data_IF_891352725893
#
_entry.id   IF_891352725893
#
_cell.length_a   1.000
_cell.length_b   1.000
_cell.length_c   1.000
_cell.angle_alpha   90.00
_cell.angle_beta   90.00
_cell.angle_gamma   90.00
#
_symmetry.space_group_name_H-M   'P 1'
#
loop_
_entity.id
_entity.type
_entity.pdbx_description
1 polymer ?
#
# COMPACT_ATOMS: atom_id res chain seq x y z
N UNK A 1 15.75 -6.09 -6.28
CA UNK A 1 17.12 -6.41 -6.24
C UNK A 1 17.65 -6.11 -5.15
N UNK A 2 18.68 -6.67 -4.75
CA UNK A 2 19.24 -6.33 -3.13
C UNK A 2 20.61 -5.87 -3.77
N UNK A 3 21.18 -4.97 -2.92
CA UNK A 3 22.67 -4.51 -3.44
C UNK A 3 23.07 -4.00 -1.93
N UNK A 4 24.64 -5.07 -1.57
CA UNK A 4 24.96 -5.36 -0.93
C UNK A 4 26.52 -4.11 -0.87
N UNK A 5 26.77 -3.46 0.42
CA UNK A 5 27.63 -2.42 0.50
C UNK A 5 28.99 -3.37 1.66
N UNK A 6 30.15 -3.33 1.43
CA UNK A 6 31.09 -3.89 2.08
C UNK A 6 31.85 -2.49 2.82
N UNK A 7 33.15 -2.35 4.01
CA UNK A 7 33.72 -2.15 4.95
C UNK A 7 35.04 -2.48 4.39
N UNK A 8 35.88 -1.78 3.31
CA UNK A 8 37.37 -1.84 3.33
C UNK A 8 38.11 -2.19 4.46
N UNK A 9 37.52 -1.75 5.73
CA UNK A 9 38.27 -2.35 7.18
C UNK A 9 38.38 -3.69 7.51
N UNK A 10 37.23 -4.44 6.76
CA UNK A 10 36.48 -5.73 7.51
C UNK A 10 37.14 -6.65 6.15
N UNK A 11 38.36 -6.80 5.85
CA UNK A 11 39.23 -7.37 4.93
C UNK A 11 39.51 -8.43 4.60
N UNK A 12 39.69 -8.82 6.19
CA UNK A 12 40.44 -10.16 6.72
C UNK A 12 39.15 -10.93 7.67
N UNK A 13 38.18 -10.67 7.33
CA UNK A 13 37.27 -11.19 8.03
C UNK A 13 36.61 -12.89 7.20
N UNK A 14 37.06 -14.20 7.52
CA UNK A 14 36.62 -15.17 6.48
C UNK A 14 34.96 -15.10 6.04
N UNK A 15 33.96 -14.66 7.02
CA UNK A 15 32.69 -14.46 6.55
C UNK A 15 32.12 -12.76 6.21
N UNK A 16 32.79 -12.00 5.49
CA UNK A 16 31.85 -10.79 5.42
C UNK A 16 30.55 -10.08 5.22
N UNK A 17 30.28 -9.46 6.50
CA UNK A 17 28.48 -9.28 6.66
C UNK A 17 28.79 -7.58 6.24
N UNK A 18 27.80 -7.50 5.18
CA UNK A 18 27.72 -6.38 4.26
C UNK A 18 27.28 -5.23 5.41
N UNK A 19 27.80 -3.85 5.62
CA UNK A 19 27.06 -2.99 6.54
C UNK A 19 26.05 -2.08 6.34
N UNK A 20 26.03 -2.47 5.11
CA UNK A 20 24.45 -1.66 4.49
C UNK A 20 23.90 -2.51 3.24
N UNK A 21 22.46 -2.81 3.32
CA UNK A 21 22.10 -3.06 2.13
C UNK A 21 20.96 -2.59 1.62
N UNK A 22 20.69 -1.88 -0.15
CA UNK A 22 19.59 -1.51 -0.65
C UNK A 22 18.90 -2.19 -1.54
N UNK A 23 17.50 -1.62 -1.38
CA UNK A 23 16.63 -2.65 -2.15
C UNK A 23 16.10 -1.52 -3.06
N UNK A 24 15.54 -1.39 -4.37
CA UNK A 24 14.24 -0.92 -5.37
C UNK A 24 13.20 -1.59 -5.40
N UNK A 25 12.30 -1.31 -5.50
CA UNK A 25 10.79 -1.23 -5.93
C UNK A 25 10.27 -0.61 -6.95
N UNK A 26 9.55 -1.08 -8.18
CA UNK A 26 8.56 0.35 -8.55
C UNK A 26 7.44 -0.61 -8.96
N UNK A 27 6.47 0.48 -9.23
CA UNK A 27 5.12 -0.89 -9.38
C UNK A 27 3.84 -0.08 -9.79
N UNK A 28 2.89 -0.21 -10.43
CA UNK A 28 1.01 -0.01 -11.05
C UNK A 28 -0.02 0.10 -9.95
N UNK A 29 -0.28 0.75 -9.39
CA UNK A 29 -1.52 0.42 -8.89
C UNK A 29 -2.71 1.09 -9.82
N UNK A 30 -3.88 0.35 -10.53
CA UNK A 30 -5.19 0.86 -11.16
C UNK A 30 -6.11 0.56 -10.67
N UNK A 31 -7.44 1.84 -10.52
CA UNK A 31 -8.35 1.35 -9.81
C UNK A 31 -9.51 2.47 -11.04
N UNK A 32 -10.02 1.53 -11.96
CA UNK A 32 -11.18 2.15 -12.19
C UNK A 32 -12.64 1.47 -12.53
N UNK A 33 -13.66 2.02 -12.94
CA UNK A 33 -15.16 2.04 -13.28
C UNK A 33 -15.31 2.06 -14.24
N UNK A 34 -15.80 0.83 -15.04
CA UNK A 34 -16.55 1.05 -16.41
C UNK A 34 -17.93 0.95 -16.81
N UNK A 35 -18.24 0.81 -17.83
CA UNK A 35 -19.82 0.64 -18.00
C UNK A 35 -21.00 1.23 -17.15
N UNK A 36 -20.34 2.39 -16.84
CA UNK A 36 -21.16 3.26 -16.47
C UNK A 36 -22.39 4.51 -17.62
N UNK A 37 -23.42 4.00 -16.96
CA UNK A 37 -24.58 4.80 -17.92
C UNK A 37 -24.83 6.44 -18.18
N UNK A 38 -24.61 6.29 -19.30
CA UNK A 38 -24.21 7.93 -20.17
C UNK A 38 -25.93 8.43 -19.65
N UNK A 39 -26.53 9.59 -19.18
CA UNK A 39 -28.12 9.49 -19.05
C UNK A 39 -27.77 11.34 -19.89
N UNK A 40 -29.24 11.40 -20.35
CA UNK A 40 -29.72 13.10 -20.37
C UNK A 40 -30.83 13.47 -19.54
N UNK A 41 -30.84 14.84 -19.57
CA UNK A 41 -31.45 15.65 -18.28
C UNK A 41 -32.94 14.71 -18.44
N UNK A 42 -33.74 14.11 -18.67
CA UNK A 42 -34.48 13.29 -19.46
C UNK A 42 -34.47 12.15 -18.83
N UNK A 43 -33.74 11.48 -18.71
CA UNK A 43 -33.39 10.12 -17.92
C UNK A 43 -32.77 9.09 -19.44
N UNK A 44 -32.87 9.81 -20.56
CA UNK A 44 -32.34 8.78 -21.42
C UNK A 44 -30.94 8.17 -21.45
N UNK A 45 -30.74 7.12 -22.03
CA UNK A 45 -29.37 6.88 -21.95
C UNK A 45 -28.89 6.97 -23.36
N UNK A 46 -27.95 7.81 -23.62
CA UNK A 46 -26.86 7.97 -24.54
C UNK A 46 -25.92 7.91 -24.45
N UNK A 47 -24.99 7.13 -23.98
CA UNK A 47 -23.71 6.40 -23.99
C UNK A 47 -23.31 5.98 -22.93
N UNK A 48 -21.91 5.36 -22.61
CA UNK A 48 -21.51 4.64 -21.69
C UNK A 48 -20.20 5.40 -21.66
N UNK A 49 -20.05 5.49 -19.75
CA UNK A 49 -18.80 5.83 -19.55
C UNK A 49 -17.72 5.06 -18.68
N UNK A 50 -16.57 5.59 -18.93
CA UNK A 50 -15.55 4.61 -17.90
C UNK A 50 -14.83 5.95 -17.22
N UNK A 51 -13.98 5.86 -15.78
CA UNK A 51 -13.42 6.36 -15.48
C UNK A 51 -12.47 5.76 -14.79
N UNK A 52 -10.88 6.14 -14.50
CA UNK A 52 -9.45 5.32 -14.31
C UNK A 52 -8.75 6.09 -13.40
N UNK A 53 -7.83 5.69 -11.96
CA UNK A 53 -6.96 6.24 -11.85
C UNK A 53 -5.69 5.16 -11.90
N UNK A 54 -4.68 5.96 -12.44
CA UNK A 54 -3.19 5.36 -12.35
C UNK A 54 -2.20 5.68 -10.87
N UNK A 55 -1.57 5.10 -10.36
CA UNK A 55 -0.74 5.45 -9.89
C UNK A 55 0.77 4.39 -9.75
N UNK A 56 1.91 5.35 -10.72
CA UNK A 56 3.20 4.78 -10.89
C UNK A 56 3.93 4.63 -9.62
N UNK A 57 4.79 4.07 -9.02
CA UNK A 57 5.48 4.45 -7.98
C UNK A 57 7.02 3.82 -8.34
N UNK A 58 8.05 4.76 -7.82
CA UNK A 58 9.20 4.10 -7.56
C UNK A 58 9.97 4.00 -6.27
N UNK A 59 10.45 3.23 -6.11
CA UNK A 59 10.89 3.24 -4.62
C UNK A 59 12.39 2.60 -3.97
N UNK A 60 12.62 3.47 -3.45
CA UNK A 60 14.33 3.53 -2.81
C UNK A 60 14.45 3.08 -1.61
N UNK A 61 15.38 2.01 -0.91
CA UNK A 61 15.64 1.63 0.75
C UNK A 61 16.72 1.36 0.96
N UNK A 62 17.40 1.96 2.05
CA UNK A 62 18.95 1.66 2.47
C UNK A 62 18.86 0.80 3.95
N UNK A 63 19.30 -0.21 4.17
CA UNK A 63 19.62 -0.71 5.22
C UNK A 63 20.95 0.18 6.23
N UNK A 64 20.76 0.58 6.77
CA UNK A 64 21.97 1.65 7.47
C UNK A 64 22.42 0.15 8.07
N UNK A 65 21.90 -0.40 9.37
CA UNK A 65 22.55 -1.06 10.27
C UNK A 65 21.89 -2.48 10.41
N UNK A 66 22.03 -3.39 11.56
CA UNK A 66 21.01 -4.59 11.92
C UNK A 66 19.65 -4.01 12.29
N UNK A 67 19.63 -2.92 12.94
CA UNK A 67 18.34 -2.07 13.70
C UNK A 67 18.03 -1.28 12.84
N UNK A 68 18.21 -0.12 11.73
CA UNK A 68 17.88 0.76 11.17
C UNK A 68 18.21 0.18 9.66
N UNK A 69 16.47 0.94 8.98
CA UNK A 69 16.13 0.45 8.05
C UNK A 69 15.36 2.43 7.10
N UNK A 70 15.68 2.69 6.14
CA UNK A 70 15.16 3.87 6.02
C UNK A 70 14.61 3.78 4.28
N UNK A 71 13.40 4.20 4.33
CA UNK A 71 12.99 4.20 2.45
C UNK A 71 11.94 5.69 2.31
N UNK A 72 12.50 5.61 0.71
CA UNK A 72 11.65 6.88 -0.04
C UNK A 72 11.09 6.52 -1.16
N UNK A 73 9.75 6.61 -1.21
CA UNK A 73 9.07 6.22 -2.62
C UNK A 73 8.58 7.85 -2.86
N UNK A 74 8.62 7.88 -4.70
CA UNK A 74 7.61 8.88 -5.65
C UNK A 74 6.85 8.11 -6.11
N UNK A 75 5.40 8.83 -5.72
CA UNK A 75 4.65 8.14 -6.85
C UNK A 75 3.94 9.65 -7.78
N UNK A 76 3.56 8.93 -8.88
CA UNK A 76 2.84 9.44 -10.04
C UNK A 76 1.84 9.34 -10.16
N UNK A 77 0.65 10.22 -9.93
CA UNK A 77 -0.66 9.96 -10.32
C UNK A 77 -1.21 10.58 -11.73
N UNK A 78 -2.25 9.73 -12.25
CA UNK A 78 -2.44 9.96 -13.61
C UNK A 78 -4.10 9.65 -13.29
N UNK A 79 -5.10 10.28 -13.59
CA UNK A 79 -6.73 10.13 -13.09
C UNK A 79 -7.14 10.79 -14.47
N UNK A 80 -7.60 10.12 -15.23
CA UNK A 80 -8.96 10.08 -16.09
C UNK A 80 -10.34 10.30 -15.22
N UNK A 81 -11.02 11.67 -15.32
CA UNK A 81 -12.29 11.81 -14.44
C UNK A 81 -13.66 11.17 -15.55
N UNK A 82 -13.32 12.63 -16.35
CA UNK A 82 -14.54 12.56 -17.31
C UNK A 82 -14.17 13.35 -18.44
N UNK A 83 -14.27 12.58 -19.63
CA UNK A 83 -14.53 13.00 -21.05
C UNK A 83 -12.43 13.94 -21.02
N UNK A 84 -11.88 15.09 -21.28
CA UNK A 84 -11.05 15.57 -22.02
C UNK A 84 -10.36 16.09 -20.17
N UNK A 85 -11.09 15.67 -18.91
CA UNK A 85 -10.67 16.15 -17.87
C UNK A 85 -10.17 15.34 -17.16
N UNK A 86 -8.62 15.46 -17.03
CA UNK A 86 -7.49 14.63 -16.46
C UNK A 86 -6.91 15.09 -14.86
N UNK A 87 -6.38 14.63 -14.36
CA UNK A 87 -5.54 15.03 -13.48
C UNK A 87 -4.22 14.73 -13.14
N UNK A 88 -3.30 15.01 -13.10
CA UNK A 88 -1.43 14.57 -12.76
C UNK A 88 -1.31 15.27 -11.43
N UNK A 89 -0.59 14.19 -10.82
CA UNK A 89 -0.48 14.49 -9.55
C UNK A 89 0.98 13.92 -8.79
N UNK A 90 1.85 14.49 -8.50
CA UNK A 90 2.93 13.73 -7.07
C UNK A 90 2.98 14.13 -5.95
N UNK A 91 3.39 12.52 -5.43
CA UNK A 91 3.63 12.91 -4.33
C UNK A 91 4.15 11.71 -3.62
N UNK A 92 5.32 11.68 -2.02
CA UNK A 92 5.99 11.69 -1.50
C UNK A 92 6.17 10.51 -0.43
N UNK A 93 6.62 9.58 -0.20
CA UNK A 93 6.62 8.71 1.10
C UNK A 93 7.93 8.73 1.70
N UNK A 94 7.93 9.17 2.76
CA UNK A 94 9.27 8.54 3.72
C UNK A 94 9.61 7.34 4.95
N UNK A 95 9.62 6.54 4.93
CA UNK A 95 9.54 5.08 6.07
C UNK A 95 10.89 5.08 6.66
N UNK A 96 10.76 4.27 7.88
CA UNK A 96 11.70 3.94 8.64
C UNK A 96 11.77 2.57 9.55
N UNK A 97 11.87 1.63 9.82
CA UNK A 97 11.99 0.85 10.39
C UNK A 97 13.52 0.61 11.61
N UNK A 98 12.81 0.01 12.92
CA UNK A 98 13.67 0.05 13.86
C UNK A 98 13.41 -1.45 14.32
N UNK A 99 14.44 -2.56 14.36
CA UNK A 99 15.06 -3.45 14.80
C UNK A 99 14.84 -3.78 16.07
N UNK A 100 14.03 -3.43 17.13
CA UNK A 100 14.33 -3.70 18.95
C UNK A 100 15.29 -4.75 19.14
N UNK A 101 14.33 -5.91 18.82
CA UNK A 101 14.93 -7.54 18.67
C UNK A 101 15.02 -8.06 17.31
N UNK A 102 15.38 -9.24 17.52
CA UNK A 102 15.54 -9.80 16.10
C UNK A 102 13.82 -10.45 15.91
N UNK A 103 13.16 -10.39 16.90
CA UNK A 103 11.49 -10.74 16.74
C UNK A 103 10.29 -9.68 16.75
N UNK A 104 11.13 -8.29 17.00
CA UNK A 104 10.29 -7.09 17.43
C UNK A 104 10.66 -5.84 16.54
N UNK A 105 10.05 -5.60 15.60
CA UNK A 105 9.91 -4.14 14.97
C UNK A 105 8.79 -3.74 15.06
N UNK A 106 9.32 -1.75 15.40
CA UNK A 106 8.48 -0.81 14.71
C UNK A 106 8.54 -0.30 13.61
N UNK A 107 8.04 0.46 13.21
CA UNK A 107 7.50 0.87 11.34
C UNK A 107 7.62 2.71 11.84
N UNK A 108 7.32 3.55 11.43
CA UNK A 108 6.89 4.59 11.10
C UNK A 108 7.33 5.12 9.56
N UNK A 109 6.04 5.86 9.16
CA UNK A 109 5.48 6.26 7.91
C UNK A 109 5.25 7.40 7.60
N UNK A 110 5.38 8.95 6.92
CA UNK A 110 4.99 9.79 6.52
C UNK A 110 4.54 9.26 4.92
N UNK A 111 3.44 9.48 5.15
CA UNK A 111 2.69 9.35 3.57
C UNK A 111 2.17 10.37 2.86
N UNK A 112 2.30 10.14 1.66
CA UNK A 112 1.16 11.09 0.58
C UNK A 112 1.59 12.73 0.86
N UNK A 113 3.09 13.14 0.93
CA UNK A 113 3.47 14.57 1.17
C UNK A 113 3.20 14.90 0.08
N UNK A 114 3.01 15.97 -0.36
CA UNK A 114 2.16 17.22 -1.41
C UNK A 114 1.58 16.55 -2.42
N UNK A 115 1.27 15.27 -1.98
CA UNK A 115 0.00 14.60 -2.76
C UNK A 115 -1.17 15.42 -3.62
N UNK A 116 -1.75 15.94 -4.28
CA UNK A 116 -3.08 16.12 -4.73
C UNK A 116 -3.54 15.97 -6.00
N UNK A 117 -4.48 16.20 -6.24
CA UNK A 117 -5.18 16.51 -7.97
C UNK A 117 -5.41 17.66 -8.08
N UNK A 118 -5.05 17.79 -9.35
CA UNK A 118 -5.39 19.40 -9.98
C UNK A 118 -6.58 19.11 -10.79
N UNK A 119 -7.47 19.73 -10.97
CA UNK A 119 -8.58 19.65 -12.17
C UNK A 119 -8.71 21.09 -12.92
N UNK A 120 -8.96 20.78 -14.20
CA UNK A 120 -9.09 21.61 -15.10
C UNK A 120 -10.53 21.48 -15.59
N UNK A 121 -11.79 22.27 -15.57
CA UNK A 121 -12.92 21.99 -16.38
C UNK A 121 -13.38 22.85 -17.07
N UNK A 122 -12.00 23.95 -17.88
CA UNK A 122 -12.42 24.87 -18.77
C UNK A 122 -12.78 24.49 -20.28
N UNK A 123 -12.17 22.95 -20.48
CA UNK A 123 -12.72 22.25 -21.75
C UNK A 123 -14.20 21.82 -21.82
N UNK A 124 -14.38 21.59 -20.70
CA UNK A 124 -16.03 21.23 -20.49
C UNK A 124 -17.01 22.92 -20.41
N UNK A 125 -16.65 23.44 -19.60
CA UNK A 125 -17.12 24.84 -19.49
C UNK A 125 -16.83 26.13 -20.26
N UNK A 126 -16.19 26.50 -20.95
CA UNK A 126 -15.11 27.26 -21.49
C UNK A 126 -14.97 28.27 -20.51
N UNK A 127 -15.68 29.67 -20.52
CA UNK A 127 -15.45 30.76 -19.48
C UNK A 127 -16.27 30.49 -17.75
N UNK A 128 -16.65 29.48 -18.31
CA UNK A 128 -17.22 29.34 -16.71
C UNK A 128 -16.71 28.34 -16.02
N UNK A 129 -15.71 27.54 -16.47
CA UNK A 129 -14.23 26.77 -15.97
C UNK A 129 -13.95 27.14 -14.78
N UNK A 130 -13.37 26.11 -14.29
CA UNK A 130 -12.73 26.56 -13.10
C UNK A 130 -10.90 25.28 -12.90
N UNK A 131 -10.35 26.12 -12.33
CA UNK A 131 -9.00 25.76 -12.00
C UNK A 131 -9.36 25.19 -10.40
N UNK A 132 -9.36 23.65 -9.94
CA UNK A 132 -9.45 23.31 -8.39
C UNK A 132 -8.52 22.28 -7.90
N UNK A 133 -8.34 22.43 -6.70
CA UNK A 133 -6.52 21.51 -6.42
C UNK A 133 -7.23 21.02 -5.16
N UNK A 134 -7.37 19.97 -5.17
CA UNK A 134 -7.86 18.43 -3.93
C UNK A 134 -6.49 18.31 -3.54
N UNK A 135 -6.10 18.21 -2.11
CA UNK A 135 -5.02 18.03 -1.23
C UNK A 135 -5.56 16.38 -0.87
N UNK A 136 -4.60 15.84 -1.29
CA UNK A 136 -4.56 14.41 -0.51
C UNK A 136 -4.20 14.29 1.26
N UNK A 137 -5.22 13.48 2.11
CA UNK A 137 -4.63 13.52 3.60
C UNK A 137 -3.05 13.07 3.55
N UNK A 138 -2.24 14.01 4.16
CA UNK A 138 -0.75 13.81 4.91
C UNK A 138 -1.22 12.51 5.63
N UNK A 139 -0.85 11.48 5.60
CA UNK A 139 -0.83 10.11 6.50
C UNK A 139 0.21 10.35 7.37
N UNK A 140 0.23 9.85 8.48
CA UNK A 140 1.51 9.20 9.21
C UNK A 140 1.02 7.61 9.98
N UNK A 141 1.96 6.78 9.83
CA UNK A 141 1.69 5.49 10.59
C UNK A 141 2.97 5.30 11.04
N UNK A 142 2.24 4.67 12.73
CA UNK A 142 3.13 4.18 13.68
C UNK A 142 3.00 2.53 13.36
N UNK A 143 3.46 1.72 13.11
CA UNK A 143 3.88 0.15 13.16
C UNK A 143 4.38 -0.87 14.41
N UNK A 144 3.65 -1.82 14.63
CA UNK A 144 4.55 -3.04 15.62
C UNK A 144 3.96 -3.89 15.45
N UNK A 145 5.40 -5.03 15.05
CA UNK A 145 5.28 -6.34 15.00
C UNK A 145 5.88 -7.06 15.97
N UNK A 146 5.24 -8.31 15.98
CA UNK A 146 6.10 -9.56 16.72
C UNK A 146 6.21 -10.46 16.01
N UNK A 147 7.36 -11.45 15.78
CA UNK A 147 7.20 -12.78 15.66
C UNK A 147 7.43 -13.98 16.81
N UNK A 148 6.47 -14.80 17.12
CA UNK A 148 6.65 -15.68 17.83
C UNK A 148 7.31 -16.90 16.97
N UNK A 149 8.42 -17.16 17.54
CA UNK A 149 9.50 -18.02 16.96
C UNK A 149 8.86 -19.32 16.76
N UNK A 150 8.11 -19.70 18.26
CA UNK A 150 7.52 -21.03 18.46
C UNK A 150 6.74 -21.31 17.75
N UNK A 151 5.74 -20.86 17.37
CA UNK A 151 4.68 -20.86 16.70
C UNK A 151 4.45 -20.46 14.93
N UNK A 152 6.22 -20.39 15.11
CA UNK A 152 5.68 -20.01 13.24
C UNK A 152 4.76 -19.03 12.68
N UNK A 153 4.37 -17.79 14.07
CA UNK A 153 3.59 -16.52 13.68
C UNK A 153 3.93 -15.11 13.89
N UNK A 154 3.28 -14.82 13.25
CA UNK A 154 3.16 -12.96 13.09
C UNK A 154 2.37 -12.25 13.40
N UNK A 155 2.40 -11.50 14.51
CA UNK A 155 1.52 -10.30 14.52
C UNK A 155 1.32 -8.73 14.63
N UNK A 156 1.11 -8.02 14.08
CA UNK A 156 0.99 -6.59 13.72
C UNK A 156 0.26 -5.40 13.98
N UNK A 157 0.51 -4.86 14.70
CA UNK A 157 -0.67 -3.27 14.70
C UNK A 157 -0.09 -2.26 14.15
N UNK A 158 -1.11 -1.57 13.49
CA UNK A 158 -0.60 -0.07 13.15
C UNK A 158 -1.51 1.09 13.82
N UNK A 159 -1.20 1.99 13.88
CA UNK A 159 -1.90 3.37 14.35
C UNK A 159 -1.31 4.02 12.93
N UNK A 160 -2.70 4.80 12.64
CA UNK A 160 -2.82 5.71 11.27
C UNK A 160 -3.54 7.12 12.02
N UNK A 161 -3.05 8.08 11.18
CA UNK A 161 -3.54 9.37 11.42
C UNK A 161 -3.03 10.51 10.54
N UNK A 162 -3.89 11.13 10.06
CA UNK A 162 -3.48 12.14 8.87
C UNK A 162 -4.22 13.79 9.34
N UNK A 163 -3.69 14.64 8.28
CA UNK A 163 -3.83 16.20 8.95
C UNK A 163 -5.47 16.48 8.52
N UNK A 164 -6.39 15.58 8.13
CA UNK A 164 -8.08 15.74 7.85
C UNK A 164 -8.68 15.42 8.75
N UNK A 165 -7.72 14.70 9.71
CA UNK A 165 -8.54 14.34 11.43
C UNK A 165 -8.89 12.89 11.52
N UNK A 166 -8.41 12.03 10.21
CA UNK A 166 -8.54 10.43 10.88
C UNK A 166 -7.96 10.29 11.73
N UNK A 167 -7.93 8.95 12.39
CA UNK A 167 -7.88 8.46 13.20
C UNK A 167 -8.04 6.62 13.27
N UNK A 168 -7.32 5.46 12.87
CA UNK A 168 -7.38 4.49 12.52
C UNK A 168 -6.61 3.67 13.21
N UNK A 169 -6.83 2.17 13.61
CA UNK A 169 -6.13 1.21 14.36
C UNK A 169 -6.94 -0.22 13.37
N UNK A 170 -4.98 -0.57 12.76
CA UNK A 170 -5.04 -1.92 12.05
C UNK A 170 -4.61 -2.95 12.98
N UNK A 171 -4.55 -4.00 13.18
CA UNK A 171 -4.24 -5.25 13.71
C UNK A 171 -4.46 -6.11 12.94
N UNK A 172 -3.30 -7.23 12.49
CA UNK A 172 -3.59 -8.97 12.05
C UNK A 172 -2.57 -9.64 12.89
N UNK A 173 -2.53 -11.00 12.27
CA UNK A 173 -1.88 -12.19 12.35
C UNK A 173 -1.88 -12.86 11.21
N UNK A 174 -0.47 -13.56 11.20
CA UNK A 174 0.00 -14.46 10.04
C UNK A 174 0.29 -15.79 10.96
N UNK A 175 -0.11 -16.93 10.54
CA UNK A 175 0.12 -18.05 11.43
C UNK A 175 0.58 -19.17 10.33
N UNK A 176 1.75 -19.38 10.34
CA UNK A 176 1.94 -20.55 9.19
C UNK A 176 2.56 -22.27 9.66
N UNK A 177 1.85 -22.90 9.76
CA UNK A 177 1.45 -24.17 10.49
C UNK A 177 2.19 -25.13 9.77
N UNK A 178 2.55 -24.88 8.41
CA UNK A 178 3.18 -25.76 7.10
C UNK A 178 4.12 -24.82 6.04
N UNK A 179 5.20 -25.27 6.27
CA UNK A 179 6.40 -24.00 5.41
C UNK A 179 5.33 -23.21 4.23
N UNK A 180 4.65 -23.86 3.34
CA UNK A 180 4.05 -23.80 2.48
C UNK A 180 2.90 -23.07 1.77
N UNK A 181 2.53 -23.21 3.37
CA UNK A 181 0.78 -22.43 3.78
C UNK A 181 1.11 -21.32 4.47
N UNK A 182 0.04 -19.92 4.28
CA UNK A 182 0.05 -18.80 4.92
C UNK A 182 -1.16 -18.74 5.55
N UNK A 183 -1.69 -18.99 6.62
CA UNK A 183 -3.09 -18.61 7.40
C UNK A 183 -3.07 -16.88 7.63
N UNK A 184 -3.96 -16.07 7.52
CA UNK A 184 -3.74 -14.40 8.11
C UNK A 184 -5.04 -13.98 8.32
N UNK A 185 -5.41 -13.39 9.31
CA UNK A 185 -6.77 -12.92 10.06
C UNK A 185 -6.33 -12.15 10.55
N UNK A 186 -7.25 -10.55 10.50
CA UNK A 186 -7.27 -9.45 11.23
C UNK A 186 -8.54 -8.15 10.62
N UNK A 187 -8.21 -7.49 11.16
CA UNK A 187 -9.03 -6.12 10.84
C UNK A 187 -8.70 -4.68 10.66
N UNK A 188 -9.16 -3.85 9.63
CA UNK A 188 -8.57 -2.72 8.87
C UNK A 188 -9.81 -1.71 9.44
N UNK A 189 -9.20 -0.65 9.23
CA UNK A 189 -9.72 0.71 9.57
C UNK A 189 -10.73 0.93 10.46
N UNK A 190 -10.49 0.66 11.72
CA UNK A 190 -11.07 0.92 13.25
C UNK A 190 -11.19 2.41 13.40
N UNK A 191 -12.40 2.95 12.93
CA UNK A 191 -11.50 4.55 13.24
C UNK A 191 -12.18 4.76 14.80
N UNK A 192 -11.36 5.93 15.27
CA UNK A 192 -11.35 6.03 16.54
C UNK A 192 -12.07 7.03 17.27
N UNK A 193 -11.93 8.52 15.66
CA UNK A 193 -12.75 9.46 15.66
C UNK A 193 -14.47 8.98 14.89
N UNK A 194 -14.65 7.97 14.53
CA UNK A 194 -15.75 7.83 14.06
C UNK A 194 -16.50 6.75 14.20
N UNK A 195 -16.84 6.51 15.64
CA UNK A 195 -18.04 5.44 15.87
C UNK A 195 -19.27 4.83 15.08
N UNK A 196 -19.78 5.51 14.07
CA UNK A 196 -20.71 4.92 13.34
C UNK A 196 -20.01 4.30 11.97
N UNK A 197 -18.31 4.25 11.90
CA UNK A 197 -17.76 2.97 11.00
C UNK A 197 -17.57 1.56 12.35
N UNK A 198 -17.98 0.89 11.34
CA UNK A 198 -18.08 -0.51 11.67
C UNK A 198 -16.44 -0.79 10.91
N UNK A 199 -15.99 -2.07 11.91
CA UNK A 199 -14.71 -2.80 12.06
C UNK A 199 -14.74 -3.61 10.76
N UNK A 200 -13.85 -3.34 10.06
CA UNK A 200 -13.57 -4.42 8.50
C UNK A 200 -13.03 -6.01 8.73
N UNK A 201 -13.40 -6.99 9.26
CA UNK A 201 -12.52 -7.87 9.72
C UNK A 201 -12.29 -8.82 8.02
N UNK A 202 -11.09 -9.31 8.48
CA UNK A 202 -10.31 -9.97 7.10
C UNK A 202 -10.18 -10.84 7.41
N UNK A 203 -9.28 -11.94 6.15
CA UNK A 203 -9.08 -13.44 6.39
C UNK A 203 -8.44 -13.90 4.83
N UNK A 204 -7.55 -14.68 5.10
CA UNK A 204 -6.68 -14.85 3.57
C UNK A 204 -6.35 -15.88 4.35
N UNK A 205 -6.28 -16.69 3.07
CA UNK A 205 -5.44 -17.93 2.97
C UNK A 205 -4.14 -17.71 1.86
N UNK A 206 -3.06 -18.16 2.11
CA UNK A 206 -1.76 -18.15 1.15
C UNK A 206 -1.22 -19.25 0.97
N UNK A 207 -0.79 -20.13 -0.42
CA UNK A 207 -0.26 -21.30 -0.95
C UNK A 207 1.39 -21.21 -1.65
N UNK A 208 2.32 -21.15 -1.40
CA UNK A 208 3.49 -20.90 -1.76
C UNK A 208 4.66 -22.11 -2.54
N UNK A 209 5.09 -22.50 -3.61
CA UNK A 209 5.56 -23.80 -3.93
C UNK A 209 7.05 -23.01 -4.72
N UNK A 210 7.68 -24.34 -4.27
CA UNK A 210 9.05 -24.06 -4.85
C UNK A 210 9.27 -24.35 -6.74
N UNK A 211 9.22 -23.85 -7.94
CA UNK A 211 9.09 -24.75 -8.83
C UNK A 211 10.75 -24.05 -9.05
N UNK A 212 11.42 -25.76 -9.77
CA UNK A 212 12.87 -25.28 -9.70
C UNK A 212 13.44 -24.14 -9.32
N UNK A 213 13.80 -23.34 -9.82
CA UNK A 213 14.65 -21.82 -9.06
C UNK A 213 13.76 -20.51 -8.68
N UNK A 214 12.27 -20.95 -8.98
CA UNK A 214 11.43 -20.25 -8.79
C UNK A 214 10.21 -20.40 -7.85
N UNK A 215 10.12 -19.22 -6.71
CA UNK A 215 8.91 -19.79 -6.06
C UNK A 215 7.53 -18.95 -6.23
N UNK A 216 6.20 -19.80 -7.08
CA UNK A 216 5.58 -19.36 -7.29
C UNK A 216 4.26 -19.52 -6.29
N UNK A 217 3.47 -18.43 -5.86
CA UNK A 217 2.38 -18.31 -5.27
C UNK A 217 1.21 -17.69 -5.09
N UNK A 218 0.29 -18.25 -4.77
CA UNK A 218 -0.80 -17.66 -4.65
C UNK A 218 -1.67 -17.20 -3.41
N UNK A 219 -2.15 -16.21 -3.29
CA UNK A 219 -2.87 -15.68 -2.01
C UNK A 219 -4.47 -15.35 -2.36
N UNK A 220 -5.52 -15.64 -1.24
CA UNK A 220 -6.82 -15.52 -1.64
C UNK A 220 -7.12 -14.51 0.29
N UNK A 221 -7.99 -13.35 -0.42
CA UNK A 221 -8.17 -12.46 1.14
C UNK A 221 -9.50 -12.60 0.73
N UNK A 222 -10.28 -12.62 2.03
CA UNK A 222 -11.63 -12.17 2.24
C UNK A 222 -11.84 -10.60 2.94
N UNK A 223 -12.27 -9.81 2.74
CA UNK A 223 -12.37 -8.38 3.71
C UNK A 223 -13.94 -8.63 3.62
N UNK A 224 -14.72 -7.74 4.96
CA UNK A 224 -16.33 -7.52 4.95
C UNK A 224 -15.83 -6.40 4.56
N UNK A 225 -17.43 -5.42 4.23
CA UNK A 225 -17.49 -4.30 3.46
C UNK A 225 -18.89 -3.94 4.11
N UNK A 226 -19.06 -3.71 4.88
CA UNK A 226 -21.24 -3.28 5.55
C UNK A 226 -21.17 -1.55 4.62
N UNK A 227 -20.74 -0.96 3.95
CA UNK A 227 -21.37 0.18 3.27
C UNK A 227 -21.32 -0.43 1.35
N UNK A 228 -20.49 -1.96 1.19
CA UNK A 228 -20.61 -1.94 -0.10
C UNK A 228 -22.03 -2.76 -0.24
N UNK A 229 -22.18 -3.08 -1.90
CA UNK A 229 -23.05 -3.87 -1.63
C UNK A 229 -22.75 -5.31 -2.13
N UNK A 230 -21.12 -5.55 -1.86
CA UNK A 230 -20.31 -6.85 -1.86
C UNK A 230 -19.31 -6.06 -1.41
N UNK A 231 -18.88 -8.05 -0.82
CA UNK A 231 -17.84 -7.77 0.18
C UNK A 231 -16.43 -7.92 -0.58
N UNK A 232 -15.17 -7.76 -0.35
CA UNK A 232 -14.04 -7.36 -0.67
C UNK A 232 -13.44 -9.20 -1.20
N UNK A 233 -12.78 -9.47 -2.42
CA UNK A 233 -12.33 -10.80 -2.68
C UNK A 233 -10.91 -10.20 -3.31
N UNK A 234 -9.78 -10.38 -2.32
CA UNK A 234 -8.55 -10.18 -3.08
C UNK A 234 -7.70 -11.44 -3.69
N UNK A 235 -7.29 -11.39 -4.46
CA UNK A 235 -6.39 -12.63 -5.34
C UNK A 235 -5.09 -12.44 -5.78
N UNK A 236 -4.18 -12.99 -5.05
CA UNK A 236 -2.66 -12.04 -5.32
C UNK A 236 -1.80 -13.94 -6.16
N UNK A 237 -0.88 -12.91 -6.65
CA UNK A 237 0.02 -14.17 -7.65
C UNK A 237 1.28 -13.82 -6.89
N UNK A 238 2.09 -14.17 -6.79
CA UNK A 238 3.31 -13.85 -6.23
C UNK A 238 4.94 -14.72 -6.77
N UNK A 239 5.64 -14.36 -7.35
CA UNK A 239 7.05 -15.00 -8.14
C UNK A 239 8.11 -14.42 -7.56
N UNK A 240 9.09 -15.34 -7.36
CA UNK A 240 9.98 -14.81 -6.31
C UNK A 240 11.16 -15.65 -7.00
N UNK A 241 12.73 -14.88 -7.79
CA UNK A 241 13.42 -15.24 -8.28
C UNK A 241 14.89 -15.56 -7.05
#
# INVERSE_FOLDING_TARGET
RRFDFYSVRDSALEIRKPRSSAGISAGLINSGVSNIDERDNQGFKTGTLSTSENQFFLSLSVKFSEKVAAGFSAKFYYYKLYQDITSTGLGFDVGVLYSYTKNTIFSFVLSDLNSKYKWDSSPLYNIDGTLTANKFPTGKKIGLSYKYDEYDMLTAAEFYFDNFGTKMIRFGAEFNPLADLFFRAGFDNYHLNNGDESVKPSFGIGYAEKIANVVIGFDYAFMYEPYSSQDRHIIGIRINF
#
